data_IF_943959088033
#
_entry.id   IF_943959088033
#
_cell.length_a   1.000
_cell.length_b   1.000
_cell.length_c   1.000
_cell.angle_alpha   90.00
_cell.angle_beta   90.00
_cell.angle_gamma   90.00
#
_symmetry.space_group_name_H-M   'P 1'
#
loop_
_entity.id
_entity.type
_entity.pdbx_description
1 polymer ?
#
# COMPACT_ATOMS: atom_id res chain seq x y z
N UNK A 1 53.75 -26.91 6.67
CA UNK A 1 54.31 -25.49 6.69
C UNK A 1 56.07 -25.97 7.52
N UNK A 2 55.24 -25.41 9.06
CA UNK A 2 56.14 -25.95 9.95
C UNK A 2 57.26 -26.78 10.54
N UNK A 3 56.22 -28.10 10.55
CA UNK A 3 57.06 -29.29 10.66
C UNK A 3 58.27 -29.51 9.18
N UNK A 4 57.71 -29.29 8.21
CA UNK A 4 58.99 -30.08 6.92
C UNK A 4 59.88 -28.43 7.11
N UNK A 5 59.59 -27.25 7.37
CA UNK A 5 60.72 -26.32 7.40
C UNK A 5 61.58 -27.00 8.71
N UNK A 6 61.20 -27.25 9.96
CA UNK A 6 61.70 -27.86 10.90
C UNK A 6 62.82 -29.21 10.60
N UNK A 7 62.23 -29.45 9.64
CA UNK A 7 62.84 -31.14 9.17
C UNK A 7 63.97 -30.33 8.37
N UNK A 8 63.86 -29.36 6.93
CA UNK A 8 64.75 -29.14 6.62
C UNK A 8 65.74 -28.52 7.40
N UNK A 9 65.72 -27.68 8.81
CA UNK A 9 66.71 -27.42 9.30
C UNK A 9 67.48 -28.40 9.89
N UNK A 10 66.93 -29.61 10.39
CA UNK A 10 67.34 -30.74 11.23
C UNK A 10 68.63 -31.51 10.41
N UNK A 11 68.46 -31.17 9.17
CA UNK A 11 69.60 -31.77 8.50
C UNK A 11 69.63 -33.31 7.84
N UNK A 12 70.50 -34.17 7.07
CA UNK A 12 70.50 -35.43 7.37
C UNK A 12 70.29 -36.20 6.05
N UNK A 13 69.75 -35.23 5.42
CA UNK A 13 69.15 -35.10 3.78
C UNK A 13 70.35 -34.83 2.73
N UNK A 14 69.91 -35.35 1.22
CA UNK A 14 70.97 -35.11 0.10
C UNK A 14 70.72 -33.62 -0.45
N UNK A 15 71.74 -33.17 -0.81
CA UNK A 15 71.78 -31.77 -1.61
C UNK A 15 70.23 -31.52 -2.27
N UNK A 16 70.21 -32.54 -3.22
CA UNK A 16 69.15 -32.64 -3.72
C UNK A 16 67.46 -32.13 -3.30
N UNK A 17 67.83 -33.14 -1.88
CA UNK A 17 66.16 -33.72 -0.80
C UNK A 17 65.88 -32.15 -0.30
N UNK A 18 66.96 -31.82 -0.06
CA UNK A 18 66.93 -30.21 0.86
C UNK A 18 66.37 -29.42 -0.46
N UNK A 19 67.22 -29.09 -1.22
CA UNK A 19 66.55 -28.14 -2.28
C UNK A 19 64.85 -28.29 -2.49
N UNK A 20 64.40 -29.52 -2.88
CA UNK A 20 63.01 -29.99 -2.93
C UNK A 20 62.05 -29.52 -2.19
N UNK A 21 62.49 -30.00 -0.52
CA UNK A 21 61.92 -29.69 0.59
C UNK A 21 61.95 -28.30 0.77
N UNK A 22 62.92 -27.57 0.40
CA UNK A 22 62.62 -25.81 0.49
C UNK A 22 61.80 -25.37 -0.18
N UNK A 23 61.45 -25.74 -1.51
CA UNK A 23 60.48 -25.41 -2.70
C UNK A 23 59.40 -25.98 -1.90
N UNK A 24 58.90 -27.06 -1.52
CA UNK A 24 57.68 -27.74 -0.80
C UNK A 24 57.72 -26.88 0.15
N UNK A 25 58.43 -26.35 1.02
CA UNK A 25 58.09 -25.39 2.36
C UNK A 25 57.70 -23.90 1.97
N UNK A 26 58.51 -23.55 0.57
CA UNK A 26 58.05 -22.17 0.30
C UNK A 26 56.89 -22.27 -0.45
N UNK A 27 56.26 -23.43 -1.19
CA UNK A 27 54.72 -23.27 -1.52
C UNK A 27 54.31 -23.46 -0.46
N UNK A 28 54.28 -24.19 0.61
CA UNK A 28 53.16 -24.33 1.64
C UNK A 28 53.28 -23.06 2.80
N UNK A 29 54.23 -22.45 2.74
CA UNK A 29 53.64 -20.65 3.28
C UNK A 29 52.90 -19.82 2.64
N UNK A 30 53.64 -20.06 1.06
CA UNK A 30 52.60 -18.85 0.28
C UNK A 30 50.72 -19.30 0.16
N UNK A 31 50.48 -20.62 0.14
CA UNK A 31 49.59 -21.27 0.41
C UNK A 31 48.78 -20.85 1.56
N UNK A 32 49.56 -21.05 2.84
CA UNK A 32 48.98 -20.29 4.26
C UNK A 32 48.81 -19.09 4.25
N UNK A 33 49.26 -18.27 3.77
CA UNK A 33 49.34 -16.96 3.61
C UNK A 33 48.30 -16.42 2.73
N UNK A 34 48.11 -17.23 1.61
CA UNK A 34 46.62 -16.75 0.81
C UNK A 34 45.45 -17.37 1.42
N UNK A 35 45.70 -18.54 2.35
CA UNK A 35 44.42 -19.05 2.92
C UNK A 35 43.86 -17.74 4.02
N UNK A 36 44.79 -17.02 4.44
CA UNK A 36 44.65 -16.28 5.85
C UNK A 36 44.51 -14.93 5.37
N UNK A 37 44.77 -14.40 3.74
CA UNK A 37 43.95 -13.67 3.17
C UNK A 37 42.31 -13.46 2.72
N UNK A 38 41.93 -15.27 2.28
CA UNK A 38 40.91 -15.43 2.28
C UNK A 38 39.77 -15.42 3.30
N UNK A 39 40.35 -15.95 4.99
CA UNK A 39 39.81 -16.03 6.07
C UNK A 39 39.79 -14.27 6.51
N UNK A 40 40.61 -13.76 6.45
CA UNK A 40 40.00 -11.87 6.68
C UNK A 40 39.36 -11.65 5.80
N UNK A 41 39.53 -11.86 4.45
CA UNK A 41 38.05 -11.32 3.98
C UNK A 41 36.63 -11.57 4.22
N UNK A 42 36.60 -13.18 4.58
CA UNK A 42 35.34 -13.84 5.00
C UNK A 42 35.06 -12.82 6.30
N UNK A 43 36.03 -12.78 6.85
CA UNK A 43 35.43 -12.04 8.28
C UNK A 43 34.91 -10.41 7.88
N UNK A 44 35.70 -9.62 7.37
CA UNK A 44 35.28 -8.48 6.18
C UNK A 44 33.68 -8.72 5.92
N UNK A 45 33.65 -9.84 4.95
CA UNK A 45 32.29 -9.58 4.60
C UNK A 45 31.12 -10.23 5.44
N UNK A 46 31.51 -11.04 6.24
CA UNK A 46 30.92 -11.46 7.68
C UNK A 46 29.98 -10.41 8.45
N UNK A 47 31.30 -9.22 9.15
CA UNK A 47 30.79 -8.17 9.88
C UNK A 47 30.17 -7.03 9.27
N UNK A 48 30.32 -6.80 7.51
CA UNK A 48 29.53 -6.13 6.96
C UNK A 48 27.85 -6.78 6.83
N UNK A 49 27.57 -8.53 6.84
CA UNK A 49 26.42 -8.73 6.92
C UNK A 49 25.81 -8.87 7.87
N UNK A 50 26.64 -9.02 8.84
CA UNK A 50 25.73 -8.68 10.69
C UNK A 50 25.35 -7.36 10.53
N UNK A 51 26.38 -6.32 10.01
CA UNK A 51 25.63 -4.82 10.48
C UNK A 51 24.17 -4.71 9.34
N UNK A 52 24.44 -5.14 8.21
CA UNK A 52 23.28 -5.30 7.18
C UNK A 52 21.86 -5.49 7.78
N UNK A 53 21.77 -6.93 8.53
CA UNK A 53 21.35 -7.78 9.21
C UNK A 53 20.74 -6.73 10.69
N UNK A 54 21.39 -6.54 11.17
CA UNK A 54 20.84 -5.54 12.55
C UNK A 54 19.99 -4.14 11.89
N UNK A 55 20.55 -3.69 11.06
CA UNK A 55 19.99 -2.26 10.36
C UNK A 55 18.58 -2.95 9.58
N UNK A 56 18.52 -3.87 9.03
CA UNK A 56 16.93 -4.18 8.49
C UNK A 56 16.13 -4.63 9.93
N UNK A 57 16.60 -5.09 10.34
CA UNK A 57 16.08 -5.40 11.88
C UNK A 57 15.29 -4.20 12.48
N UNK A 58 15.98 -3.45 12.52
CA UNK A 58 15.35 -2.30 13.24
C UNK A 58 14.49 -1.75 12.28
N UNK A 59 15.27 -1.72 10.97
CA UNK A 59 13.66 -0.71 10.19
C UNK A 59 12.35 -1.96 10.10
N UNK A 60 12.86 -3.25 10.04
CA UNK A 60 11.42 -4.10 10.35
C UNK A 60 10.64 -3.71 11.38
N UNK A 61 11.00 -3.48 12.60
CA UNK A 61 10.73 -3.39 13.92
C UNK A 61 9.57 -1.68 13.74
N UNK A 62 10.47 -0.98 13.46
CA UNK A 62 9.73 0.59 13.14
C UNK A 62 8.52 0.43 12.12
N UNK A 63 8.91 -0.40 10.81
CA UNK A 63 7.74 -0.73 9.77
C UNK A 63 6.74 -1.34 10.56
N UNK A 64 6.94 -2.30 11.54
CA UNK A 64 5.69 -2.84 11.99
C UNK A 64 5.25 -2.09 13.06
N UNK A 65 5.43 -1.57 14.03
CA UNK A 65 4.81 -0.86 14.83
C UNK A 65 4.30 0.45 14.12
N UNK A 66 4.61 0.88 13.59
CA UNK A 66 4.08 1.86 12.24
C UNK A 66 2.77 1.79 11.41
N UNK A 67 2.60 0.06 10.84
CA UNK A 67 1.50 -0.86 10.19
C UNK A 67 0.85 -1.14 11.32
N UNK A 68 1.17 -1.06 12.59
CA UNK A 68 0.35 -1.58 13.63
C UNK A 68 -0.62 -0.62 14.35
N UNK A 69 -0.02 0.75 14.51
CA UNK A 69 -0.83 1.60 14.90
C UNK A 69 -1.83 2.46 13.46
N UNK A 70 -0.99 2.69 11.87
CA UNK A 70 -2.06 2.69 10.99
C UNK A 70 -3.24 1.84 11.49
N UNK A 71 -2.76 0.22 11.59
CA UNK A 71 -4.14 -0.27 11.65
C UNK A 71 -5.60 -0.33 12.41
N UNK A 72 -4.83 0.08 13.72
CA UNK A 72 -5.67 1.02 14.45
C UNK A 72 -6.28 1.89 14.34
N UNK A 73 -5.52 2.79 13.80
CA UNK A 73 -6.42 4.02 13.39
C UNK A 73 -7.39 3.82 12.28
N UNK A 74 -7.26 3.06 10.92
CA UNK A 74 -8.03 2.66 10.33
C UNK A 74 -9.29 1.84 10.80
N UNK A 75 -9.35 1.48 11.86
CA UNK A 75 -10.26 0.21 12.47
C UNK A 75 -10.98 1.04 13.16
N UNK A 76 -10.60 2.12 14.22
CA UNK A 76 -11.10 3.66 14.43
C UNK A 76 -12.27 4.13 13.68
N UNK A 77 -11.57 4.59 12.78
CA UNK A 77 -12.25 5.41 11.43
C UNK A 77 -13.47 4.70 10.69
N UNK A 78 -13.61 3.53 10.54
CA UNK A 78 -14.25 2.39 9.99
C UNK A 78 -15.55 2.16 11.00
N UNK A 79 -15.04 1.93 12.41
CA UNK A 79 -16.25 1.97 13.18
C UNK A 79 -16.83 3.55 13.34
N UNK A 80 -16.43 4.73 13.34
CA UNK A 80 -17.16 5.73 13.15
C UNK A 80 -18.19 5.47 11.97
N UNK A 81 -17.92 5.52 10.85
CA UNK A 81 -18.06 5.55 9.87
C UNK A 81 -19.17 4.35 9.54
N UNK A 82 -19.40 3.00 10.12
CA UNK A 82 -20.30 2.52 9.98
C UNK A 82 -21.74 2.89 11.03
N UNK A 83 -21.14 3.26 12.39
CA UNK A 83 -21.81 3.86 13.19
C UNK A 83 -22.51 5.36 12.42
N UNK A 84 -22.67 6.25 12.08
CA UNK A 84 -22.98 7.60 11.23
C UNK A 84 -23.66 6.89 9.74
N UNK A 85 -23.13 5.53 8.95
CA UNK A 85 -23.82 4.79 8.11
C UNK A 85 -25.10 4.15 8.75
N UNK A 86 -25.19 3.75 9.79
CA UNK A 86 -26.05 2.76 10.81
C UNK A 86 -27.38 4.20 10.79
N UNK A 87 -26.91 5.56 11.19
CA UNK A 87 -27.70 6.11 12.20
C UNK A 87 -28.49 7.08 10.58
N UNK A 88 -27.60 6.77 9.48
CA UNK A 88 -28.48 7.62 8.49
C UNK A 88 -29.17 6.33 7.43
N UNK A 89 -28.63 5.47 7.79
CA UNK A 89 -29.71 4.37 7.50
C UNK A 89 -30.96 4.38 8.32
N UNK A 90 -31.43 4.15 9.02
CA UNK A 90 -32.21 3.95 10.02
C UNK A 90 -33.07 5.32 9.79
N UNK A 91 -32.50 6.71 9.88
CA UNK A 91 -33.53 7.80 9.44
C UNK A 91 -34.25 7.54 7.78
N UNK A 92 -32.91 7.23 7.01
CA UNK A 92 -33.40 6.49 5.94
C UNK A 92 -34.80 6.19 5.83
N UNK A 93 -35.08 4.39 6.86
CA UNK A 93 -35.57 3.84 6.54
C UNK A 93 -37.29 4.73 6.91
N UNK A 94 -37.20 5.14 8.11
CA UNK A 94 -38.37 6.58 8.93
C UNK A 94 -38.58 7.20 7.78
N UNK A 95 -37.84 8.10 7.14
CA UNK A 95 -37.73 9.13 6.32
C UNK A 95 -38.63 8.79 5.34
N UNK A 96 -38.34 7.34 4.68
CA UNK A 96 -39.24 6.50 3.38
C UNK A 96 -40.61 6.14 3.68
N UNK A 97 -40.65 6.13 4.85
CA UNK A 97 -42.13 5.84 4.98
C UNK A 97 -43.07 6.80 4.90
N UNK A 98 -42.42 8.37 5.10
CA UNK A 98 -43.15 9.75 4.97
C UNK A 98 -43.83 10.12 3.77
N UNK A 99 -42.56 9.26 2.51
CA UNK A 99 -42.91 9.49 1.38
C UNK A 99 -43.81 8.62 0.01
N UNK A 100 -44.27 9.06 -0.55
CA UNK A 100 -45.08 7.95 -1.75
C UNK A 100 -44.97 7.09 -2.07
N UNK A 101 -45.08 6.24 -2.44
CA UNK A 101 -44.89 4.79 -2.96
C UNK A 101 -44.53 5.19 -4.19
N UNK A 102 -45.21 5.48 -4.80
CA UNK A 102 -44.93 6.30 -6.67
C UNK A 102 -43.35 7.11 -6.56
N UNK A 103 -43.71 8.02 -5.44
CA UNK A 103 -42.15 8.69 -5.77
C UNK A 103 -40.70 8.22 -5.74
N UNK A 104 -41.25 7.40 -4.51
CA UNK A 104 -40.05 6.25 -4.42
C UNK A 104 -39.64 5.45 -5.45
N UNK A 105 -40.53 4.75 -6.07
CA UNK A 105 -40.23 3.84 -7.04
C UNK A 105 -39.78 4.61 -8.10
N UNK A 106 -40.08 6.22 -8.40
CA UNK A 106 -39.42 7.13 -9.87
C UNK A 106 -38.32 7.19 -9.51
N UNK A 107 -38.17 8.01 -8.04
CA UNK A 107 -36.83 7.75 -7.17
C UNK A 107 -35.86 6.85 -7.58
N UNK A 108 -35.92 5.32 -7.19
CA UNK A 108 -35.02 4.23 -7.29
C UNK A 108 -34.48 4.01 -8.89
N UNK A 109 -35.40 4.02 -9.89
CA UNK A 109 -35.53 3.66 -11.34
C UNK A 109 -34.52 4.88 -11.72
N UNK A 110 -34.70 6.29 -11.31
CA UNK A 110 -33.78 7.20 -11.63
C UNK A 110 -32.44 6.68 -11.32
N UNK A 111 -32.12 6.48 -10.05
CA UNK A 111 -31.12 6.35 -9.14
C UNK A 111 -30.43 5.27 -9.63
N UNK A 112 -30.88 4.45 -10.33
CA UNK A 112 -30.31 2.87 -11.01
C UNK A 112 -29.78 3.16 -12.50
N UNK A 113 -30.80 3.98 -12.88
CA UNK A 113 -30.21 4.60 -14.18
C UNK A 113 -29.11 5.94 -14.71
N UNK A 114 -28.82 6.68 -13.62
CA UNK A 114 -28.22 7.65 -14.21
C UNK A 114 -27.06 7.48 -12.68
N UNK A 115 -26.53 6.63 -11.55
CA UNK A 115 -26.29 5.97 -10.78
C UNK A 115 -25.65 7.19 -10.10
N UNK A 116 -26.25 8.64 -9.77
CA UNK A 116 -25.85 9.54 -8.70
C UNK A 116 -26.81 10.46 -8.24
N UNK A 117 -26.85 11.64 -8.09
CA UNK A 117 -28.12 12.43 -7.52
C UNK A 117 -29.42 12.79 -8.91
N UNK A 118 -30.47 12.34 -8.37
CA UNK A 118 -31.67 11.91 -8.63
C UNK A 118 -32.42 13.14 -8.54
N UNK A 119 -32.32 13.45 -7.49
CA UNK A 119 -33.35 14.69 -6.56
C UNK A 119 -32.67 15.93 -6.44
N UNK A 120 -32.90 17.59 -6.97
CA UNK A 120 -31.96 18.60 -7.00
C UNK A 120 -33.42 19.77 -6.84
N UNK A 121 -32.72 20.89 -6.51
CA UNK A 121 -33.38 22.12 -6.65
C UNK A 121 -33.32 22.84 -7.66
N UNK A 122 -34.64 23.48 -8.24
CA UNK A 122 -34.41 24.02 -9.11
C UNK A 122 -34.28 25.61 -8.30
N UNK A 123 -33.20 26.31 -8.92
CA UNK A 123 -32.77 27.53 -8.31
C UNK A 123 -32.08 28.11 -9.81
N UNK A 124 -33.04 29.99 -10.26
CA UNK A 124 -32.62 31.11 -10.92
C UNK A 124 -32.96 30.27 -12.06
N UNK A 125 -33.64 29.04 -12.03
CA UNK A 125 -33.80 28.53 -13.72
C UNK A 125 -33.19 27.73 -13.98
N UNK A 126 -32.07 26.93 -12.95
CA UNK A 126 -30.99 25.89 -12.84
C UNK A 126 -31.24 24.64 -12.65
N UNK A 127 -31.17 23.69 -12.93
CA UNK A 127 -31.73 22.43 -12.81
C UNK A 127 -30.03 22.11 -11.52
N UNK A 128 -30.43 21.73 -10.13
CA UNK A 128 -29.74 21.45 -9.34
C UNK A 128 -29.00 19.75 -9.89
N UNK A 129 -29.74 19.10 -10.54
CA UNK A 129 -28.67 17.76 -10.87
C UNK A 129 -27.81 17.96 -12.21
N UNK A 130 -28.54 18.69 -13.18
CA UNK A 130 -27.40 18.48 -14.54
C UNK A 130 -27.19 20.14 -14.81
N UNK A 131 -27.39 20.83 -14.02
CA UNK A 131 -26.64 22.35 -13.54
C UNK A 131 -27.43 23.61 -14.98
N UNK A 132 -27.60 22.49 -15.61
CA UNK A 132 -28.54 23.49 -17.16
C UNK A 132 -29.33 24.37 -16.66
N UNK A 133 -29.70 25.42 -17.10
CA UNK A 133 -30.42 26.35 -17.42
C UNK A 133 -31.68 26.39 -18.48
N UNK A 134 -32.67 26.28 -17.20
CA UNK A 134 -34.05 26.32 -18.41
C UNK A 134 -34.54 27.38 -18.48
N UNK A 135 -34.98 27.63 -19.97
CA UNK A 135 -35.85 28.67 -20.44
C UNK A 135 -36.42 29.19 -19.73
N UNK A 136 -37.54 30.29 -19.59
CA UNK A 136 -38.83 30.37 -18.86
C UNK A 136 -40.12 29.51 -19.48
N UNK A 137 -40.12 29.69 -20.49
CA UNK A 137 -41.37 28.24 -20.81
C UNK A 137 -41.13 27.45 -20.41
N UNK A 138 -39.77 26.83 -19.96
CA UNK A 138 -39.04 25.08 -19.68
C UNK A 138 -39.66 25.19 -18.46
N UNK A 139 -39.01 26.21 -17.76
CA UNK A 139 -39.57 26.35 -16.15
C UNK A 139 -40.86 26.24 -15.67
N UNK A 140 -41.89 27.11 -16.52
CA UNK A 140 -43.38 26.95 -16.43
C UNK A 140 -44.13 25.28 -16.53
N UNK A 141 -42.77 24.95 -17.63
CA UNK A 141 -43.98 23.35 -17.92
C UNK A 141 -43.81 22.83 -16.78
N UNK A 142 -42.12 22.52 -16.38
CA UNK A 142 -41.91 21.64 -15.54
C UNK A 142 -42.85 21.73 -13.56
N UNK A 143 -42.28 23.26 -13.36
CA UNK A 143 -43.67 23.59 -12.18
C UNK A 143 -45.27 23.12 -12.32
N UNK A 144 -45.54 22.62 -13.51
CA UNK A 144 -47.02 22.05 -13.31
C UNK A 144 -47.03 20.57 -13.58
N UNK A 145 -45.90 20.28 -13.51
CA UNK A 145 -45.83 18.42 -13.75
C UNK A 145 -45.63 18.19 -12.24
N UNK A 146 -46.19 16.86 -11.89
CA UNK A 146 -46.35 16.27 -10.48
C UNK A 146 -45.79 14.78 -11.10
N UNK A 147 -44.52 14.49 -10.18
CA UNK A 147 -43.57 15.56 -9.64
C UNK A 147 -43.14 15.79 -10.40
N UNK A 148 -42.26 17.15 -10.69
CA UNK A 148 -41.55 18.22 -11.26
C UNK A 148 -40.68 17.45 -11.51
N UNK A 149 -39.97 17.63 -12.76
CA UNK A 149 -38.75 16.71 -13.58
C UNK A 149 -38.35 17.65 -14.33
N UNK A 150 -36.84 17.73 -14.38
CA UNK A 150 -35.92 18.71 -15.11
C UNK A 150 -36.16 17.59 -17.11
N UNK A 151 -36.05 18.13 -17.86
CA UNK A 151 -36.61 17.85 -19.44
C UNK A 151 -35.50 17.47 -19.63
N UNK A 152 -34.35 17.87 -19.52
CA UNK A 152 -32.81 17.52 -19.86
C UNK A 152 -31.93 16.35 -19.32
N UNK A 153 -32.28 15.78 -17.71
CA UNK A 153 -31.95 15.07 -17.33
C UNK A 153 -33.10 13.96 -16.70
N UNK A 154 -34.53 14.33 -16.93
CA UNK A 154 -35.45 13.94 -16.04
C UNK A 154 -35.23 13.56 -14.70
N UNK A 155 -34.12 14.08 -13.93
CA UNK A 155 -34.24 14.19 -12.04
C UNK A 155 -35.24 14.97 -11.81
N UNK A 156 -35.88 14.16 -10.55
CA UNK A 156 -36.66 15.13 -9.91
C UNK A 156 -36.75 16.29 -9.58
N UNK A 157 -36.78 17.70 -9.45
CA UNK A 157 -36.80 18.50 -8.92
C UNK A 157 -37.64 19.15 -7.77
N UNK A 158 -37.16 20.05 -6.81
CA UNK A 158 -37.70 20.59 -5.78
C UNK A 158 -37.90 22.11 -6.03
N UNK A 159 -39.11 22.52 -5.90
CA UNK A 159 -39.43 23.91 -6.37
C UNK A 159 -39.13 24.63 -5.24
#
# INVERSE_FOLDING_TARGET
AASEQNRLYAGGMSARDADYLRREVELLYAKVSKMEDEVLGHIEDKEKSEADVERLMEGLELATAEKERLAAVISDRWRVIDKELALKEERKKVDATLVDEYLLETYDHLRDTQGGHVVGRLVDGVCGVCHLRLSAAEVAKVTKEDPPRCIHCRSILVV
#
